data_IF_890463052325
#
_entry.id   IF_890463052325
#
_cell.length_a   1.000
_cell.length_b   1.000
_cell.length_c   1.000
_cell.angle_alpha   90.00
_cell.angle_beta   90.00
_cell.angle_gamma   90.00
#
_symmetry.space_group_name_H-M   'P 1'
#
loop_
_entity.id
_entity.type
_entity.pdbx_description
1 polymer ?
#
# COMPACT_ATOMS: atom_id res chain seq x y z
N UNK A 1 -2.41 23.09 -3.30
CA UNK A 1 -3.60 22.56 -2.87
C UNK A 1 -4.61 23.34 -2.76
N UNK A 2 -5.67 22.28 -3.03
CA UNK A 2 -7.02 22.84 -3.51
C UNK A 2 -7.69 22.92 -2.13
N UNK A 3 -7.72 23.08 -1.50
CA UNK A 3 -8.33 23.16 0.09
C UNK A 3 -7.60 24.49 0.71
N UNK A 4 -6.75 25.03 0.22
CA UNK A 4 -6.22 25.92 0.58
C UNK A 4 -6.86 27.08 0.01
N UNK A 5 -7.12 27.18 -1.16
CA UNK A 5 -7.28 27.85 -2.27
C UNK A 5 -8.87 28.16 -1.85
N UNK A 6 -9.51 27.19 -1.63
CA UNK A 6 -10.86 26.74 -0.71
C UNK A 6 -11.26 27.24 0.36
N UNK A 7 -10.42 27.75 0.85
CA UNK A 7 -10.15 28.17 2.45
C UNK A 7 -11.18 26.68 3.52
N UNK A 8 -10.62 25.50 3.07
CA UNK A 8 -11.54 24.71 3.68
C UNK A 8 -10.55 23.96 4.66
N UNK A 9 -10.95 23.07 5.86
CA UNK A 9 -10.04 22.11 6.76
C UNK A 9 -9.20 21.13 5.48
N UNK A 10 -8.31 21.43 5.80
CA UNK A 10 -7.32 20.01 5.08
C UNK A 10 -7.46 18.96 5.38
N UNK A 11 -7.28 19.01 6.47
CA UNK A 11 -7.03 17.67 7.35
C UNK A 11 -8.16 16.48 7.09
N UNK A 12 -9.47 16.31 7.26
CA UNK A 12 -10.09 15.21 6.60
C UNK A 12 -9.45 14.46 5.49
N UNK A 13 -8.96 16.05 4.42
CA UNK A 13 -8.81 15.43 2.95
C UNK A 13 -7.25 14.25 2.90
N UNK A 14 -6.76 15.07 4.02
CA UNK A 14 -5.17 14.26 4.16
C UNK A 14 -5.48 13.21 4.69
N UNK A 15 -6.39 12.85 5.55
CA UNK A 15 -6.87 11.86 6.32
C UNK A 15 -6.83 10.09 5.33
N UNK A 16 -7.86 10.93 4.58
CA UNK A 16 -8.89 10.22 3.79
C UNK A 16 -7.88 9.92 2.59
N UNK A 17 -6.45 10.79 1.69
CA UNK A 17 -5.52 10.23 1.36
C UNK A 17 -4.66 8.97 1.60
N UNK A 18 -4.22 9.87 2.91
CA UNK A 18 -3.09 8.66 3.12
C UNK A 18 -3.94 7.30 3.57
N UNK A 19 -4.73 7.17 4.31
CA UNK A 19 -5.36 5.64 4.46
C UNK A 19 -6.23 5.01 3.82
N UNK A 20 -6.64 5.84 2.67
CA UNK A 20 -7.18 5.33 1.55
C UNK A 20 -6.10 4.72 0.42
N UNK A 21 -5.16 5.52 0.55
CA UNK A 21 -3.97 4.96 -0.66
C UNK A 21 -3.60 3.78 0.04
N UNK A 22 -3.28 3.41 1.42
CA UNK A 22 -3.18 1.86 1.93
C UNK A 22 -3.95 0.99 1.56
N UNK A 23 -5.29 1.24 1.78
CA UNK A 23 -6.31 0.42 2.33
C UNK A 23 -6.62 -0.30 0.50
N UNK A 24 -6.57 1.00 -0.37
CA UNK A 24 -6.96 0.70 -1.74
C UNK A 24 -5.78 -0.17 -2.39
N UNK A 25 -4.59 0.40 -2.18
CA UNK A 25 -3.23 -0.73 -2.50
C UNK A 25 -3.64 -1.94 -1.98
N UNK A 26 -4.36 -2.69 -0.93
CA UNK A 26 -4.07 -3.80 -0.31
C UNK A 26 -4.91 -4.54 -1.22
N UNK A 27 -5.66 -4.59 -1.75
CA UNK A 27 -6.48 -5.40 -3.12
C UNK A 27 -5.27 -6.41 -4.35
N UNK A 28 -4.27 -5.75 -4.40
CA UNK A 28 -3.38 -6.48 -5.25
C UNK A 28 -2.57 -6.00 -5.20
N UNK A 29 -1.37 -7.13 -5.61
CA UNK A 29 -0.43 -7.21 -5.45
C UNK A 29 0.99 -5.93 -5.88
N UNK A 30 0.42 -5.45 -7.11
CA UNK A 30 1.21 -3.81 -7.60
C UNK A 30 0.52 -3.18 -6.65
N UNK A 31 -0.30 -2.93 -5.54
CA UNK A 31 -0.65 -1.98 -4.71
C UNK A 31 0.54 -1.26 -3.84
N UNK A 32 1.34 -1.62 -3.72
CA UNK A 32 3.12 -1.30 -2.85
C UNK A 32 3.77 -2.11 -3.29
N UNK A 33 5.19 -1.65 -2.26
CA UNK A 33 6.79 -2.33 -2.65
C UNK A 33 5.96 -4.19 -1.94
N UNK A 34 5.51 -3.70 -0.50
CA UNK A 34 5.56 -5.44 0.07
C UNK A 34 4.60 -6.01 -0.92
N UNK A 35 3.38 -5.92 -1.25
CA UNK A 35 2.87 -7.13 -2.17
C UNK A 35 3.27 -7.45 -3.29
N UNK A 36 3.88 -6.49 -3.35
CA UNK A 36 4.59 -6.67 -5.24
C UNK A 36 5.71 -8.08 -4.97
N UNK A 37 6.80 -7.95 -3.73
CA UNK A 37 7.52 -8.84 -3.50
C UNK A 37 6.35 -10.47 -2.95
N UNK A 38 5.61 -9.83 -2.32
CA UNK A 38 4.85 -10.98 -2.19
C UNK A 38 4.02 -11.92 -3.18
N UNK A 39 3.59 -11.08 -4.43
CA UNK A 39 3.56 -11.39 -5.92
C UNK A 39 4.81 -12.31 -6.26
N UNK A 40 5.48 -11.70 -6.19
CA UNK A 40 6.74 -12.51 -6.60
C UNK A 40 7.23 -13.77 -6.05
N UNK A 41 7.31 -13.80 -4.45
CA UNK A 41 7.50 -14.92 -3.80
C UNK A 41 6.72 -16.06 -3.47
N UNK A 42 5.12 -15.85 -3.36
CA UNK A 42 3.86 -16.53 -3.58
C UNK A 42 3.68 -16.95 -5.31
N UNK A 43 3.07 -18.26 -5.33
CA UNK A 43 2.75 -19.20 -6.10
C UNK A 43 0.97 -18.59 -5.95
N UNK A 44 0.22 -17.42 -5.26
CA UNK A 44 -0.39 -17.03 -5.38
C UNK A 44 -0.85 -16.52 -6.52
N UNK A 45 -1.92 -17.21 -7.48
CA UNK A 45 -2.25 -15.73 -8.67
C UNK A 45 -2.87 -14.54 -8.37
N UNK A 46 -2.61 -13.16 -9.09
CA UNK A 46 -3.06 -12.61 -8.79
C UNK A 46 -4.58 -12.14 -9.07
N UNK A 47 -4.77 -12.70 -9.84
CA UNK A 47 -6.64 -12.58 -9.82
C UNK A 47 -7.24 -13.52 -8.45
N UNK A 48 -6.56 -14.61 -8.46
CA UNK A 48 -7.28 -14.93 -7.12
C UNK A 48 -7.09 -14.26 -5.44
N UNK A 49 -6.07 -13.73 -4.98
CA UNK A 49 -5.42 -12.65 -4.36
C UNK A 49 -6.64 -11.47 -4.57
N UNK A 50 -6.45 -10.96 -5.94
CA UNK A 50 -7.54 -9.98 -6.16
C UNK A 50 -9.01 -10.16 -5.48
N UNK A 51 -9.94 -11.57 -5.78
CA UNK A 51 -11.01 -12.03 -5.55
C UNK A 51 -10.92 -11.91 -3.87
N UNK A 52 -9.90 -11.98 -3.32
CA UNK A 52 -10.10 -12.34 -1.78
C UNK A 52 -9.98 -11.24 -1.03
N UNK A 53 -9.21 -10.22 -1.85
CA UNK A 53 -8.77 -9.62 -0.81
C UNK A 53 -9.37 -8.00 -0.95
N UNK A 54 -9.99 -7.62 -2.31
CA UNK A 54 -10.96 -7.02 -2.55
C UNK A 54 -12.15 -6.57 -1.55
N UNK A 55 -13.21 -7.87 -1.74
CA UNK A 55 -14.44 -7.29 -0.58
C UNK A 55 -13.49 -6.43 0.48
N UNK A 56 -12.54 -6.85 0.86
CA UNK A 56 -12.17 -6.29 2.48
C UNK A 56 -11.65 -4.45 2.39
N UNK A 57 -11.02 -4.90 1.33
CA UNK A 57 -10.60 -3.08 0.52
C UNK A 57 -11.72 -2.48 0.65
N UNK A 58 -12.78 -2.82 -0.07
CA UNK A 58 -13.36 -2.05 -0.69
C UNK A 58 -14.27 -1.61 0.92
N UNK A 59 -14.41 -2.47 2.13
CA UNK A 59 -15.65 -2.42 2.93
C UNK A 59 -14.25 -1.34 3.62
N UNK A 60 -13.23 -2.05 3.79
CA UNK A 60 -12.50 -0.77 4.60
C UNK A 60 -12.29 0.99 3.82
N UNK A 61 -13.15 0.88 2.60
CA UNK A 61 -12.53 2.53 1.91
C UNK A 61 -14.09 3.00 2.72
N UNK A 62 -15.47 2.06 2.79
CA UNK A 62 -16.43 2.49 3.02
C UNK A 62 -16.70 2.92 4.65
N UNK A 63 -15.50 1.79 5.48
CA UNK A 63 -15.33 2.60 7.02
C UNK A 63 -15.11 3.74 7.47
N UNK A 64 -13.42 3.72 6.27
CA UNK A 64 -12.93 4.99 6.32
C UNK A 64 -13.47 6.32 5.55
N UNK A 65 -14.51 5.91 5.05
CA UNK A 65 -15.67 7.08 4.54
C UNK A 65 -16.87 7.76 5.59
N UNK A 66 -17.01 6.48 6.55
CA UNK A 66 -18.04 6.79 7.68
C UNK A 66 -17.17 7.23 8.41
N UNK A 67 -16.47 6.83 8.95
CA UNK A 67 -15.69 7.51 9.85
C UNK A 67 -14.98 8.89 9.33
N UNK A 68 -14.74 9.02 8.68
CA UNK A 68 -14.47 10.87 8.37
C UNK A 68 -15.35 11.37 7.80
N UNK A 69 -16.20 11.26 7.72
CA UNK A 69 -17.53 11.51 7.12
C UNK A 69 -18.55 12.19 8.80
N UNK A 70 -18.40 11.11 9.96
CA UNK A 70 -19.28 11.12 11.32
C UNK A 70 -17.96 12.47 11.97
N UNK A 71 -16.72 12.01 11.95
CA UNK A 71 -15.88 13.36 12.76
C UNK A 71 -15.44 14.23 12.32
N UNK A 72 -15.63 14.82 11.02
CA UNK A 72 -15.49 16.04 10.20
C UNK A 72 -16.75 16.36 9.90
N UNK A 73 -17.75 15.88 10.19
CA UNK A 73 -19.18 16.07 9.74
C UNK A 73 -19.31 17.72 8.60
N UNK A 74 -18.34 18.57 10.09
CA UNK A 74 -18.54 20.04 10.13
C UNK A 74 -17.61 20.59 8.82
N UNK A 75 -16.94 19.99 9.27
CA UNK A 75 -15.59 20.64 8.29
C UNK A 75 -15.95 20.22 6.68
N UNK A 76 -16.85 19.15 6.65
CA UNK A 76 -17.21 18.54 5.34
C UNK A 76 -18.62 18.96 4.40
N UNK A 77 -19.78 19.92 5.23
CA UNK A 77 -20.91 20.60 4.72
C UNK A 77 -20.42 21.90 4.61
N UNK A 78 -19.36 22.51 4.38
CA UNK A 78 -18.82 23.94 3.77
C UNK A 78 -18.88 24.01 1.93
N UNK A 79 -19.66 24.67 1.92
CA UNK A 79 -19.99 24.88 0.03
C UNK A 79 -18.80 25.66 -0.23
N UNK A 80 -18.39 25.76 -1.38
CA UNK A 80 -17.32 26.55 -1.94
C UNK A 80 -17.49 26.26 -3.03
N UNK A 81 -17.27 27.40 -4.17
CA UNK A 81 -16.80 27.79 -5.36
C UNK A 81 -15.43 27.94 -5.67
N UNK A 82 -15.06 27.09 -6.26
CA UNK A 82 -14.01 27.02 -7.40
C UNK A 82 -14.01 27.14 -8.38
N UNK A 83 -13.69 28.26 -8.58
CA UNK A 83 -13.21 28.72 -10.27
C UNK A 83 -12.29 27.96 -10.96
N UNK A 84 -11.89 27.04 -11.53
CA UNK A 84 -10.96 26.03 -12.34
C UNK A 84 -10.40 27.47 -13.34
N UNK A 85 -8.97 27.51 -12.76
CA UNK A 85 -8.02 27.71 -14.08
C UNK A 85 -7.67 26.78 -15.21
N UNK A 86 -8.10 26.87 -16.01
CA UNK A 86 -8.82 25.65 -17.19
C UNK A 86 -7.20 25.99 -17.98
N UNK A 87 -5.91 26.10 -17.60
CA UNK A 87 -4.82 26.33 -18.76
C UNK A 87 -4.24 25.31 -18.50
N UNK A 88 -4.16 23.91 -17.79
CA UNK A 88 -3.76 22.56 -18.06
C UNK A 88 -4.02 22.59 -19.59
N UNK A 89 -2.75 22.11 -20.65
CA UNK A 89 -2.60 21.73 -21.83
C UNK A 89 -2.73 19.99 -21.71
N UNK A 90 -3.79 19.40 -21.77
CA UNK A 90 -3.83 18.00 -21.63
C UNK A 90 -3.29 17.51 -22.91
N UNK A 91 -2.14 17.00 -23.25
CA UNK A 91 -2.36 16.03 -24.61
C UNK A 91 -2.91 14.50 -24.65
N UNK A 92 -4.10 14.94 -25.08
CA UNK A 92 -4.67 13.62 -25.47
C UNK A 92 -4.30 12.30 -26.27
N UNK A 93 -3.32 12.28 -26.70
CA UNK A 93 -2.81 11.47 -27.29
C UNK A 93 -1.97 10.49 -25.99
N UNK A 94 -1.48 11.18 -25.54
CA UNK A 94 -0.24 10.37 -24.33
C UNK A 94 -1.04 10.34 -23.32
N UNK A 95 -2.25 10.90 -22.86
CA UNK A 95 -3.13 10.32 -21.65
C UNK A 95 -4.07 9.11 -22.29
N UNK A 96 -4.27 9.28 -23.74
CA UNK A 96 -4.82 7.55 -23.79
C UNK A 96 -3.88 6.53 -24.13
N UNK A 97 -2.77 7.01 -25.15
CA UNK A 97 -1.43 5.86 -24.94
C UNK A 97 -1.21 5.52 -23.38
N UNK A 98 -1.24 6.16 -22.36
CA UNK A 98 -0.66 5.61 -21.16
C UNK A 98 -1.93 5.01 -20.42
N UNK A 99 -2.98 5.57 -20.48
CA UNK A 99 -4.25 4.72 -20.30
C UNK A 99 -4.53 3.38 -20.79
N UNK A 100 -4.31 2.83 -22.46
CA UNK A 100 -3.78 1.89 -23.02
C UNK A 100 -3.06 0.94 -21.94
N UNK A 101 -1.65 1.47 -22.53
CA UNK A 101 -1.12 0.68 -21.85
C UNK A 101 -0.90 0.52 -20.51
N UNK A 102 -1.43 0.84 -19.18
CA UNK A 102 -1.57 0.65 -17.99
C UNK A 102 -2.52 0.04 -17.50
N UNK A 103 -3.63 -0.34 -18.51
CA UNK A 103 -4.81 -1.14 -18.90
C UNK A 103 -4.15 -2.51 -19.16
N UNK A 104 -3.23 -2.75 -20.20
CA UNK A 104 -3.05 -3.52 -20.43
C UNK A 104 -1.80 -4.86 -19.78
N UNK A 105 -0.72 -4.03 -18.87
CA UNK A 105 -0.17 -4.31 -18.19
C UNK A 105 -0.93 -4.75 -16.61
N UNK A 106 -1.87 -4.14 -16.49
CA UNK A 106 -2.98 -4.91 -15.33
C UNK A 106 -3.28 -6.52 -16.05
N UNK A 107 -4.11 -6.12 -17.53
CA UNK A 107 -5.20 -7.20 -17.49
C UNK A 107 -3.92 -8.65 -18.08
N UNK A 108 -2.01 -8.15 -18.37
CA UNK A 108 -1.69 -9.18 -18.54
C UNK A 108 -0.98 -9.78 -17.37
N UNK A 109 -0.91 -9.07 -16.28
CA UNK A 109 -0.60 -9.09 -15.25
C UNK A 109 -1.33 -10.15 -14.27
N UNK A 110 -2.48 -9.97 -14.62
CA UNK A 110 -4.36 -10.80 -13.57
C UNK A 110 -4.43 -12.02 -14.65
N UNK A 111 -4.15 -12.01 -15.78
CA UNK A 111 -3.89 -13.44 -16.30
C UNK A 111 -3.04 -13.98 -15.92
N UNK A 112 -1.48 -13.74 -15.35
CA UNK A 112 -0.59 -14.99 -14.88
C UNK A 112 0.54 -14.24 -15.53
N UNK A 113 0.70 -13.13 -16.27
CA UNK A 113 2.19 -13.06 -16.81
C UNK A 113 3.05 -12.14 -15.48
N UNK A 114 4.62 -12.64 -15.66
CA UNK A 114 5.32 -12.31 -14.84
C UNK A 114 5.00 -10.28 -14.85
N UNK A 115 5.20 -9.98 -13.54
CA UNK A 115 4.31 -8.78 -13.35
C UNK A 115 5.87 -7.45 -14.04
N UNK A 116 7.28 -8.34 -13.59
CA UNK A 116 8.47 -7.45 -14.24
C UNK A 116 8.66 -7.13 -15.51
N UNK A 117 8.81 -8.27 -16.65
CA UNK A 117 8.44 -8.48 -17.69
C UNK A 117 7.46 -7.36 -18.32
N UNK A 118 6.32 -7.33 -17.55
CA UNK A 118 4.70 -6.92 -18.44
C UNK A 118 5.36 -5.17 -17.85
N UNK A 119 5.70 -5.05 -17.08
CA UNK A 119 5.78 -3.50 -16.80
C UNK A 119 6.79 -2.90 -17.33
N UNK A 120 8.13 -3.75 -17.62
CA UNK A 120 8.67 -3.16 -18.53
C UNK A 120 8.78 -2.80 -19.90
N UNK A 121 8.07 -3.79 -20.74
CA UNK A 121 7.84 -3.96 -22.15
C UNK A 121 6.62 -2.34 -22.19
N UNK A 122 5.57 -2.59 -21.10
CA UNK A 122 5.04 -1.21 -21.06
C UNK A 122 5.46 -0.03 -21.12
N UNK A 123 6.47 -0.18 -20.27
CA UNK A 123 7.56 1.61 -19.83
C UNK A 123 8.34 1.51 -21.29
N UNK A 124 9.19 0.47 -21.67
CA UNK A 124 9.71 0.36 -23.11
C UNK A 124 8.45 1.47 -24.24
N UNK A 125 7.53 0.90 -24.36
CA UNK A 125 6.67 1.47 -25.30
C UNK A 125 6.07 2.74 -25.08
N UNK A 126 6.01 3.48 -23.25
CA UNK A 126 5.71 4.49 -23.18
C UNK A 126 6.95 5.57 -24.04
N UNK A 127 7.88 4.50 -23.56
CA UNK A 127 9.62 5.41 -23.67
C UNK A 127 9.34 6.23 -25.34
N UNK A 128 9.08 5.30 -26.37
CA UNK A 128 9.10 5.19 -27.60
C UNK A 128 7.96 6.09 -27.99
N UNK A 129 8.96 7.33 -28.00
CA UNK A 129 7.65 8.64 -27.90
C UNK A 129 8.88 9.77 -28.56
N UNK A 130 7.87 10.26 -29.13
CA UNK A 130 8.96 11.45 -30.55
C UNK A 130 9.05 12.72 -29.71
N UNK A 131 7.84 13.12 -28.64
CA UNK A 131 7.29 14.06 -27.85
C UNK A 131 7.98 14.22 -26.18
N UNK A 132 8.36 13.38 -25.61
CA UNK A 132 8.81 13.70 -24.43
C UNK A 132 10.39 12.79 -24.78
N UNK A 133 11.41 13.67 -24.13
CA UNK A 133 12.87 13.44 -23.90
C UNK A 133 12.75 12.28 -22.60
N UNK A 134 13.49 10.87 -23.10
CA UNK A 134 13.59 10.08 -21.55
C UNK A 134 14.39 10.41 -21.06
N UNK A 135 15.20 11.83 -21.00
CA UNK A 135 16.01 12.43 -20.03
C UNK A 135 14.89 12.52 -18.69
N UNK A 136 13.74 13.52 -19.09
CA UNK A 136 12.47 13.96 -18.71
C UNK A 136 11.80 12.81 -17.81
N UNK A 137 11.96 11.93 -18.37
CA UNK A 137 10.88 10.75 -17.51
C UNK A 137 12.03 10.23 -16.35
N UNK A 138 13.45 10.20 -16.48
CA UNK A 138 14.54 9.76 -15.54
C UNK A 138 14.62 10.89 -14.04
N UNK A 139 14.21 11.91 -14.54
CA UNK A 139 14.51 12.94 -13.65
C UNK A 139 13.02 12.65 -12.98
N UNK A 140 11.89 11.98 -12.85
CA UNK A 140 10.76 11.44 -11.83
C UNK A 140 10.84 10.67 -11.63
N UNK A 141 12.27 9.65 -11.89
CA UNK A 141 12.10 8.66 -10.70
C UNK A 141 13.04 8.65 -9.55
N UNK A 142 12.44 8.67 -8.16
CA UNK A 142 12.98 8.07 -6.84
C UNK A 142 13.90 7.14 -6.62
N UNK A 143 15.15 7.58 -7.33
CA UNK A 143 16.17 6.65 -7.20
C UNK A 143 17.07 6.51 -5.70
N UNK A 144 16.21 7.50 -4.73
CA UNK A 144 16.50 7.09 -3.69
C UNK A 144 15.14 6.10 -3.09
N UNK A 145 14.32 5.72 -3.31
CA UNK A 145 13.41 5.04 -2.68
C UNK A 145 14.12 3.33 -3.46
N UNK A 146 14.66 3.48 -5.02
CA UNK A 146 15.47 2.51 -4.88
C UNK A 146 16.72 1.59 -4.05
N UNK A 147 17.24 2.76 -3.77
CA UNK A 147 18.71 2.76 -2.94
C UNK A 147 18.24 1.92 -1.33
N UNK A 148 17.32 2.40 -1.21
CA UNK A 148 16.90 2.32 0.37
C UNK A 148 16.58 1.08 0.02
N UNK A 149 15.37 -0.06 -0.97
CA UNK A 149 15.07 -1.13 -0.91
C UNK A 149 16.36 -1.83 -1.27
N UNK A 150 17.88 -1.49 -2.23
CA UNK A 150 18.56 -2.25 -2.31
C UNK A 150 19.46 -2.27 -0.37
N UNK A 151 19.92 -1.63 0.20
CA UNK A 151 20.13 -1.26 1.57
C UNK A 151 19.11 -2.44 2.71
N UNK A 152 17.93 -2.35 2.59
CA UNK A 152 17.04 -2.76 3.04
C UNK A 152 17.31 -4.56 2.45
N UNK A 153 17.54 -5.15 1.13
CA UNK A 153 17.39 -6.13 1.08
C UNK A 153 18.92 -7.06 1.84
N UNK A 154 19.69 -5.87 1.75
CA UNK A 154 20.93 -6.16 1.91
C UNK A 154 20.87 -6.68 3.56
N UNK A 155 20.10 -5.84 4.47
CA UNK A 155 20.20 -6.01 6.00
C UNK A 155 19.15 -7.09 6.01
N UNK A 156 18.83 -7.54 5.48
CA UNK A 156 17.55 -8.65 5.62
C UNK A 156 18.40 -10.30 5.30
N UNK A 157 19.19 -10.26 4.01
CA UNK A 157 20.15 -11.09 4.38
C UNK A 157 21.24 -10.78 4.97
N UNK A 158 21.56 -10.23 5.50
CA UNK A 158 22.12 -10.44 7.03
C UNK A 158 21.84 -11.03 8.39
N UNK A 159 20.52 -10.91 8.31
CA UNK A 159 19.39 -11.22 9.45
C UNK A 159 19.67 -12.82 9.14
N UNK A 160 19.12 -12.64 7.92
CA UNK A 160 18.97 -13.96 7.65
C UNK A 160 20.25 -15.13 7.72
N UNK A 161 21.82 -14.60 7.71
CA UNK A 161 22.73 -15.44 7.72
C UNK A 161 23.43 -15.19 9.35
N UNK A 162 22.97 -14.27 10.28
CA UNK A 162 23.28 -13.98 11.40
C UNK A 162 23.44 -15.13 12.61
N UNK A 163 21.70 -16.08 12.11
CA UNK A 163 21.33 -16.82 13.50
C UNK A 163 20.18 -16.36 13.66
N UNK A 164 19.82 -15.08 14.02
CA UNK A 164 18.64 -14.22 14.16
C UNK A 164 17.66 -14.99 14.22
N UNK A 165 17.30 -15.26 13.07
CA UNK A 165 16.05 -16.20 12.93
C UNK A 165 15.80 -17.41 13.62
N UNK A 166 16.68 -18.15 13.84
CA UNK A 166 17.14 -19.15 14.79
C UNK A 166 16.74 -19.16 16.04
N UNK A 167 17.39 -17.68 16.44
CA UNK A 167 17.19 -17.46 18.17
C UNK A 167 15.85 -17.03 18.07
N UNK A 168 14.79 -16.24 17.00
CA UNK A 168 13.35 -16.02 17.11
C UNK A 168 12.73 -17.55 17.14
N UNK A 169 12.72 -18.69 16.37
CA UNK A 169 12.40 -19.79 16.54
C UNK A 169 12.39 -20.62 17.50
N UNK A 170 13.28 -20.14 18.79
CA UNK A 170 13.55 -20.57 19.99
C UNK A 170 12.66 -20.24 20.49
N UNK A 171 11.89 -18.97 20.69
CA UNK A 171 10.62 -18.12 21.15
C UNK A 171 9.78 -18.35 20.98
N UNK A 172 9.74 -18.69 19.83
CA UNK A 172 8.12 -18.80 18.31
C UNK A 172 8.16 -19.70 17.78
N UNK A 173 7.79 -20.92 17.84
CA UNK A 173 8.29 -22.19 17.01
C UNK A 173 7.62 -22.04 16.25
N UNK A 174 8.09 -22.11 14.52
CA UNK A 174 7.40 -22.18 13.63
C UNK A 174 5.88 -22.62 13.31
N UNK A 175 5.68 -23.74 14.28
CA UNK A 175 4.04 -24.59 14.05
C UNK A 175 3.12 -23.32 14.60
N UNK A 176 3.07 -22.49 15.30
CA UNK A 176 2.18 -21.96 15.86
C UNK A 176 1.94 -20.38 14.69
N UNK A 177 3.25 -20.11 13.80
CA UNK A 177 2.94 -19.12 12.63
C UNK A 177 2.26 -20.10 11.40
N UNK A 178 2.08 -21.09 11.84
CA UNK A 178 0.44 -21.93 10.42
C UNK A 178 -0.34 -21.30 11.00
N UNK A 179 -0.99 -20.96 12.04
CA UNK A 179 -2.29 -20.63 12.25
C UNK A 179 -2.68 -18.68 12.46
N UNK A 180 -3.31 -18.65 10.98
CA UNK A 180 -3.78 -17.41 10.49
C UNK A 180 -4.01 -16.33 11.71
N UNK A 181 -4.75 -16.40 12.73
CA UNK A 181 -5.09 -15.51 13.78
C UNK A 181 -3.52 -14.89 14.51
N UNK A 182 -2.83 -15.62 14.97
CA UNK A 182 -1.32 -15.58 15.15
C UNK A 182 -0.25 -14.65 14.33
N UNK A 183 -0.47 -15.51 12.81
CA UNK A 183 0.56 -14.88 11.80
C UNK A 183 0.11 -13.67 12.05
N UNK A 184 -1.57 -13.10 11.41
CA UNK A 184 -2.21 -11.53 11.09
C UNK A 184 -1.69 -10.91 12.42
N UNK A 185 -1.90 -11.37 13.74
CA UNK A 185 -1.27 -10.12 14.80
C UNK A 185 0.52 -10.02 14.38
N UNK A 186 0.87 -10.69 14.27
CA UNK A 186 2.64 -10.78 14.14
C UNK A 186 3.20 -10.34 13.22
N UNK A 187 2.44 -9.75 11.83
CA UNK A 187 2.44 -8.97 10.63
C UNK A 187 2.37 -7.75 10.68
N UNK A 188 0.74 -7.52 11.58
CA UNK A 188 0.52 -6.46 11.88
C UNK A 188 1.35 -5.74 12.79
N UNK A 189 1.74 -6.02 14.07
CA UNK A 189 2.71 -5.71 15.12
C UNK A 189 4.05 -5.24 14.18
N UNK A 190 4.74 -6.51 13.58
CA UNK A 190 5.82 -6.39 12.87
C UNK A 190 6.12 -5.32 12.15
N UNK A 191 4.76 -5.16 11.44
CA UNK A 191 4.60 -4.24 10.32
C UNK A 191 5.02 -2.92 10.75
N UNK A 192 4.25 -2.43 11.95
CA UNK A 192 4.56 -1.59 12.66
C UNK A 192 5.55 -0.83 13.20
N UNK A 193 6.48 -1.96 13.97
CA UNK A 193 7.83 -1.86 14.40
C UNK A 193 8.77 -1.64 13.38
N UNK A 194 9.09 -2.63 12.29
CA UNK A 194 10.08 -2.55 11.37
C UNK A 194 9.90 -1.84 9.97
N UNK A 195 8.37 -1.65 9.70
CA UNK A 195 7.86 -1.34 8.56
C UNK A 195 7.01 -2.05 7.53
N UNK A 196 6.76 -2.31 6.69
CA UNK A 196 6.19 -3.15 6.22
C UNK A 196 6.77 -4.00 5.41
N UNK A 197 7.76 -3.66 4.87
CA UNK A 197 8.49 -4.90 3.61
C UNK A 197 9.91 -5.39 4.24
N UNK A 198 10.23 -4.72 5.55
CA UNK A 198 10.95 -5.55 6.33
C UNK A 198 10.00 -6.92 7.37
N UNK A 199 9.12 -6.48 7.37
CA UNK A 199 8.34 -7.37 8.21
C UNK A 199 7.90 -8.43 7.40
N UNK A 200 7.37 -8.39 5.94
CA UNK A 200 7.13 -9.09 5.24
C UNK A 200 8.51 -9.90 4.61
N UNK A 201 9.05 -9.21 4.69
CA UNK A 201 10.55 -10.36 4.30
C UNK A 201 11.35 -11.01 5.45
N UNK A 202 10.58 -10.95 6.52
CA UNK A 202 11.19 -11.49 8.12
C UNK A 202 9.97 -12.52 7.96
N UNK A 203 8.72 -12.56 7.79
CA UNK A 203 7.89 -13.17 7.78
C UNK A 203 7.63 -14.70 6.53
N UNK A 204 8.02 -14.26 5.67
CA UNK A 204 7.97 -14.98 4.42
C UNK A 204 8.44 -16.36 5.01
N UNK A 205 9.58 -16.76 6.28
CA UNK A 205 10.42 -17.36 6.28
C UNK A 205 9.60 -18.36 7.37
N UNK A 206 8.39 -18.21 7.50
CA UNK A 206 7.68 -18.46 8.13
C UNK A 206 6.62 -19.47 7.19
N UNK A 207 6.30 -18.73 6.11
CA UNK A 207 4.97 -19.51 5.29
C UNK A 207 5.71 -20.27 4.45
N UNK A 208 5.21 -21.93 4.46
CA UNK A 208 5.03 -22.91 3.16
C UNK A 208 4.89 -22.21 1.68
N UNK A 209 5.55 -22.29 0.69
CA UNK A 209 5.02 -22.16 -0.48
C UNK A 209 3.72 -22.33 -1.12
N UNK A 210 3.44 -23.64 -0.52
CA UNK A 210 1.43 -24.50 -0.48
C UNK A 210 0.59 -23.56 -0.09
N UNK A 211 0.63 -22.99 1.25
CA UNK A 211 0.39 -22.27 2.44
C UNK A 211 -0.44 -20.69 1.40
N UNK A 212 -1.28 -20.91 0.46
CA UNK A 212 -1.39 -19.65 -0.59
C UNK A 212 -2.46 -18.41 0.58
N UNK A 213 -3.41 -19.09 1.44
CA UNK A 213 -3.76 -18.62 2.70
C UNK A 213 -3.21 -17.53 3.52
N UNK A 214 -1.70 -17.53 4.10
CA UNK A 214 -0.90 -16.91 4.51
C UNK A 214 -0.74 -16.16 4.03
N UNK A 215 0.04 -16.14 2.92
CA UNK A 215 0.12 -15.14 1.67
C UNK A 215 -0.69 -14.35 1.55
N UNK A 216 -1.48 -14.10 1.35
CA UNK A 216 -2.69 -13.75 0.49
C UNK A 216 -2.92 -12.91 2.35
N UNK A 217 -3.07 -13.45 3.30
CA UNK A 217 -2.96 -12.47 4.79
C UNK A 217 -1.92 -11.62 4.87
N UNK A 218 -0.79 -12.26 4.64
CA UNK A 218 0.44 -11.24 4.86
C UNK A 218 0.27 -10.44 4.21
N UNK A 219 0.05 -10.28 2.47
CA UNK A 219 0.09 -8.73 1.68
C UNK A 219 -1.09 -7.94 2.26
N UNK A 220 -2.56 -8.58 2.27
CA UNK A 220 -3.50 -7.77 3.09
C UNK A 220 -3.28 -7.14 4.19
N UNK A 221 -2.87 -7.72 5.73
CA UNK A 221 -2.77 -7.15 6.47
C UNK A 221 -1.33 -6.42 6.98
N UNK A 222 -0.42 -6.70 6.92
CA UNK A 222 0.98 -6.11 6.79
C UNK A 222 0.69 -4.87 5.90
N UNK A 223 -0.75 -4.50 5.04
CA UNK A 223 -1.00 -3.17 4.18
C UNK A 223 -1.57 -2.16 5.08
N UNK A 224 -2.71 -3.03 5.38
CA UNK A 224 -3.55 -2.33 6.53
C UNK A 224 -2.80 -2.25 7.71
N UNK A 225 -2.29 -2.87 8.15
CA UNK A 225 -1.60 -2.15 9.41
C UNK A 225 -0.46 -0.96 8.99
N UNK A 226 -0.01 -0.73 8.00
CA UNK A 226 -0.27 0.73 7.69
C UNK A 226 -0.66 1.62 8.20
N UNK A 227 -2.09 1.92 8.13
CA UNK A 227 -3.25 2.56 9.12
C UNK A 227 -2.88 2.82 10.35
N UNK A 228 -2.71 1.88 11.18
CA UNK A 228 -2.64 1.98 12.67
C UNK A 228 -1.78 2.87 13.07
N UNK A 229 -0.53 3.48 12.70
CA UNK A 229 -0.10 4.65 12.73
C UNK A 229 0.32 5.37 11.73
N UNK A 230 0.93 7.00 12.10
CA UNK A 230 1.17 7.94 11.03
C UNK A 230 2.81 7.19 10.14
N UNK A 231 3.65 6.54 11.35
CA UNK A 231 4.66 6.06 10.89
C UNK A 231 4.23 4.36 10.33
N UNK A 232 3.50 4.01 10.34
CA UNK A 232 3.04 2.26 9.80
C UNK A 232 3.23 2.21 8.23
N UNK A 233 3.55 3.39 7.36
CA UNK A 233 3.45 3.12 6.20
C UNK A 233 4.23 4.39 5.35
N UNK A 234 4.89 4.16 4.55
CA UNK A 234 5.63 5.52 3.37
C UNK A 234 4.80 6.07 2.86
N UNK A 235 3.52 6.08 2.78
CA UNK A 235 2.60 6.68 2.04
C UNK A 235 1.97 8.02 3.12
N UNK A 236 1.93 7.49 4.12
CA UNK A 236 1.40 8.51 5.64
C UNK A 236 2.04 9.57 5.30
N UNK A 237 3.75 9.35 5.66
CA UNK A 237 4.78 10.22 5.67
C UNK A 237 4.66 11.40 4.00
N UNK A 238 4.57 10.82 3.32
CA UNK A 238 5.07 11.30 2.01
C UNK A 238 3.61 12.34 2.02
N UNK A 239 2.52 11.84 2.68
CA UNK A 239 0.86 12.53 2.29
C UNK A 239 1.74 14.06 3.69
N UNK A 240 2.28 14.02 4.92
CA UNK A 240 2.30 14.41 5.58
C UNK A 240 3.23 14.96 6.03
N UNK A 241 4.56 14.76 4.82
CA UNK A 241 5.37 15.89 4.85
C UNK A 241 5.00 16.66 3.22
N UNK A 242 4.24 16.75 2.54
CA UNK A 242 3.60 17.38 1.75
C UNK A 242 2.77 18.71 2.00
N UNK A 243 1.86 17.48 2.92
CA UNK A 243 1.00 18.99 4.08
C UNK A 243 1.66 19.72 4.68
N UNK A 244 3.52 19.35 5.60
CA UNK A 244 3.86 19.94 6.19
C UNK A 244 4.96 21.39 5.50
N UNK A 245 5.07 21.10 3.74
CA UNK A 245 5.90 21.61 3.36
C UNK A 245 5.14 22.99 2.70
N UNK A 246 3.28 22.74 2.82
CA UNK A 246 2.18 23.59 2.62
C UNK A 246 2.19 24.22 3.97
N UNK A 247 2.26 24.07 5.14
CA UNK A 247 2.46 24.60 6.22
C UNK A 247 1.34 24.55 6.58
N UNK A 248 0.54 22.78 6.71
CA UNK A 248 -0.55 22.14 7.26
C UNK A 248 0.34 21.36 8.46
N UNK A 249 -0.35 21.35 9.28
CA UNK A 249 0.35 20.74 10.37
C UNK A 249 -0.77 19.49 10.70
N UNK A 250 -0.40 17.79 10.85
CA UNK A 250 -1.29 17.19 10.91
C UNK A 250 -0.51 16.28 12.65
N UNK A 251 -1.57 16.33 13.19
CA UNK A 251 -1.13 15.58 14.49
C UNK A 251 -1.05 14.37 14.67
N UNK A 252 -0.37 13.47 15.20
CA UNK A 252 -0.32 12.55 15.51
C UNK A 252 -1.63 11.35 15.75
N UNK A 253 -2.11 12.49 17.13
CA UNK A 253 -3.66 12.37 17.43
C UNK A 253 -4.80 12.25 16.11
N UNK A 254 -4.54 13.12 15.72
CA UNK A 254 -5.89 13.36 14.77
C UNK A 254 -6.02 12.20 14.22
N UNK A 255 -4.53 11.76 13.70
CA UNK A 255 -4.02 10.12 12.78
C UNK A 255 -4.60 9.17 13.54
N UNK A 256 -4.35 9.23 14.41
CA UNK A 256 -4.52 7.85 15.71
C UNK A 256 -6.25 7.53 15.72
N UNK A 257 -6.91 8.89 15.89
CA UNK A 257 -8.27 8.90 16.55
C UNK A 257 -8.91 7.95 15.24
N UNK A 258 -8.59 7.91 13.62
CA UNK A 258 -9.19 7.27 13.37
C UNK A 258 -8.33 6.44 12.34
N UNK A 259 -7.44 6.06 12.37
CA UNK A 259 -6.68 4.86 11.71
C UNK A 259 -6.20 3.81 12.57
N UNK A 260 -5.94 4.22 14.09
CA UNK A 260 -6.19 2.71 15.15
C UNK A 260 -6.94 2.31 15.33
N UNK A 261 -8.71 2.88 15.49
CA UNK A 261 -9.77 1.83 15.72
C UNK A 261 -10.10 1.27 14.17
N UNK A 262 -10.29 2.41 13.02
CA UNK A 262 -10.34 1.72 11.54
C UNK A 262 -9.41 0.31 11.52
N UNK A 263 -8.08 1.01 11.88
CA UNK A 263 -7.37 -0.72 11.39
C UNK A 263 -7.39 -1.93 12.34
N UNK A 264 -7.46 -1.73 13.25
CA UNK A 264 -8.10 -2.49 14.61
C UNK A 264 -9.29 -3.27 13.71
N UNK A 265 -10.13 -2.88 13.72
CA UNK A 265 -11.85 -3.42 13.02
C UNK A 265 -11.95 -4.02 12.17
N UNK A 266 -10.62 -3.41 10.91
CA UNK A 266 -10.64 -4.05 9.31
C UNK A 266 -9.58 -5.44 9.66
N UNK A 267 -8.82 -5.20 10.69
CA UNK A 267 -7.65 -6.38 10.83
C UNK A 267 -8.54 -7.73 10.91
N UNK A 268 -9.13 -7.36 12.54
CA UNK A 268 -10.38 -8.18 13.40
C UNK A 268 -11.14 -9.19 11.65
N UNK A 269 -11.90 -8.04 11.02
CA UNK A 269 -12.76 -8.74 10.13
C UNK A 269 -11.86 -9.66 9.32
N UNK A 270 -10.66 -9.27 7.98
CA UNK A 270 -9.69 -9.62 7.85
C UNK A 270 -9.52 -11.33 8.10
N UNK A 271 -9.09 -10.85 9.29
CA UNK A 271 -8.43 -12.87 10.06
C UNK A 271 -10.09 -13.38 9.79
N UNK A 272 -10.68 -13.08 10.65
CA UNK A 272 -12.40 -13.92 10.07
C UNK A 272 -12.38 -14.52 9.14
N UNK A 273 -12.34 -13.16 8.15
CA UNK A 273 -12.68 -13.47 6.26
C UNK A 273 -11.32 -14.87 5.98
N UNK A 274 -10.49 -14.62 6.48
CA UNK A 274 -9.00 -15.69 5.66
C UNK A 274 -9.12 -17.02 7.04
N UNK A 275 -9.85 -17.04 7.82
CA UNK A 275 -10.52 -18.28 8.62
C UNK A 275 -11.51 -18.80 7.97
N UNK A 276 -12.38 -18.08 7.53
CA UNK A 276 -13.82 -18.40 6.55
C UNK A 276 -13.26 -19.49 5.26
N UNK A 277 -12.53 -18.51 4.14
CA UNK A 277 -11.75 -19.10 3.23
C UNK A 277 -10.97 -20.19 3.08
N UNK A 278 -10.19 -20.53 4.33
CA UNK A 278 -9.19 -21.47 4.38
C UNK A 278 -10.48 -22.70 4.19
#
# INVERSE_FOLDING_TARGET
MICLKVKVNPIPYLLAVAMASNIGSACTFIGNPQNVLIGSLSQVPAGEYFLSAAPISFLGLIMLYLAISFKYKNDLLVSFEYKSDNNSIIHKYLLSKTIIVLALVIIFYLVGFDLSLTASFGAAFLLINARIKPERVYEDIDFNLLIMFIGLFIIIAGVEKSGLLDLINSFLPPEYMKEIPLFSVMAIVLSNIVSNVPAVLLLRYYIPVDEQILWQALALLSTIAGNLTVFGSIANLIVIEIAKKQGIKVTSNQYLKIGFPLTILLSIISIIWFEFIN
#
